data_IF_251069763785
#
_entry.id   IF_251069763785
#
_cell.length_a   1.000
_cell.length_b   1.000
_cell.length_c   1.000
_cell.angle_alpha   90.00
_cell.angle_beta   90.00
_cell.angle_gamma   90.00
#
_symmetry.space_group_name_H-M   'P 1'
#
loop_
_entity.id
_entity.type
_entity.pdbx_description
1 polymer ?
#
# COMPACT_ATOMS: atom_id res chain seq x y z
N UNK A 1 -23.69 48.95 0.17
CA UNK A 1 -23.10 48.23 0.12
C UNK A 1 -24.22 47.48 -0.70
N UNK A 2 -24.14 46.99 -1.93
CA UNK A 2 -25.29 46.08 -2.74
C UNK A 2 -25.52 44.76 -2.57
N UNK A 3 -25.79 44.00 -1.68
CA UNK A 3 -26.01 42.45 -1.63
C UNK A 3 -26.52 42.04 -3.14
N UNK A 4 -25.73 41.51 -4.47
CA UNK A 4 -26.71 41.37 -5.46
C UNK A 4 -27.46 39.80 -4.95
N UNK A 5 -28.81 39.68 -5.39
CA UNK A 5 -29.88 38.86 -4.76
C UNK A 5 -29.67 37.39 -5.01
N UNK A 6 -28.50 37.48 -5.85
CA UNK A 6 -28.35 35.93 -5.77
C UNK A 6 -26.92 35.41 -4.64
N UNK A 7 -26.59 36.12 -4.01
CA UNK A 7 -25.56 36.08 -3.11
C UNK A 7 -25.75 35.01 -1.93
N UNK A 8 -26.75 34.49 -1.68
CA UNK A 8 -27.43 33.65 -0.92
C UNK A 8 -27.63 32.47 -1.34
N UNK A 9 -28.08 32.73 -2.48
CA UNK A 9 -28.01 31.34 -3.40
C UNK A 9 -26.99 30.57 -3.98
N UNK A 10 -26.23 31.88 -4.40
CA UNK A 10 -24.62 31.46 -4.73
C UNK A 10 -23.52 30.38 -3.26
N UNK A 11 -23.86 31.33 -1.94
CA UNK A 11 -23.10 31.08 -0.94
C UNK A 11 -23.58 29.51 -0.60
N UNK A 12 -25.32 28.99 -0.99
CA UNK A 12 -25.28 27.68 -0.63
C UNK A 12 -25.19 26.93 -1.52
N UNK A 13 -24.92 27.40 -2.70
CA UNK A 13 -24.71 26.41 -3.83
C UNK A 13 -23.31 25.90 -3.51
N UNK A 14 -22.40 26.82 -3.15
CA UNK A 14 -21.15 26.87 -3.06
C UNK A 14 -20.47 25.51 -2.06
N UNK A 15 -20.94 26.12 -0.61
CA UNK A 15 -21.32 24.99 0.63
C UNK A 15 -21.27 23.67 -0.05
N UNK A 16 -22.59 23.46 -0.91
CA UNK A 16 -23.38 22.29 -0.95
C UNK A 16 -22.48 21.85 -2.46
N UNK A 17 -21.76 22.33 -3.23
CA UNK A 17 -20.69 21.80 -4.17
C UNK A 17 -19.43 21.28 -3.25
N UNK A 18 -18.94 22.43 -2.00
CA UNK A 18 -17.43 21.65 -1.66
C UNK A 18 -17.89 20.47 -0.45
N UNK A 19 -18.73 20.64 0.15
CA UNK A 19 -19.28 19.47 0.69
C UNK A 19 -19.56 17.95 0.20
N UNK A 20 -20.10 18.45 -1.18
CA UNK A 20 -20.14 16.93 -2.08
C UNK A 20 -18.69 16.31 -2.69
N UNK A 21 -18.10 16.89 -3.21
CA UNK A 21 -16.40 17.04 -3.77
C UNK A 21 -15.51 16.49 -1.98
N UNK A 22 -15.80 17.05 -1.22
CA UNK A 22 -14.82 16.35 0.08
C UNK A 22 -15.76 14.62 0.50
N UNK A 23 -16.82 14.92 0.86
CA UNK A 23 -17.32 13.72 0.91
C UNK A 23 -17.18 12.25 -0.71
N UNK A 24 -16.96 12.79 -1.55
CA UNK A 24 -16.42 11.94 -2.70
C UNK A 24 -15.28 11.52 -2.37
N UNK A 25 -14.28 12.71 -2.87
CA UNK A 25 -12.78 12.39 -2.55
C UNK A 25 -12.54 11.42 -1.29
N UNK A 26 -13.11 11.78 0.09
CA UNK A 26 -13.33 10.78 1.31
C UNK A 26 -13.38 9.45 1.21
N UNK A 27 -14.42 9.15 0.24
CA UNK A 27 -14.90 8.31 0.16
C UNK A 27 -14.01 6.73 -0.40
N UNK A 28 -13.26 8.02 -1.58
CA UNK A 28 -12.28 7.13 -2.70
C UNK A 28 -10.90 6.75 -1.61
N UNK A 29 -10.87 7.84 -1.22
CA UNK A 29 -9.12 7.44 -0.47
C UNK A 29 -9.47 6.34 0.40
N UNK A 30 -11.00 6.87 1.50
CA UNK A 30 -11.07 5.84 2.19
C UNK A 30 -11.26 4.23 1.65
N UNK A 31 -12.08 4.22 0.63
CA UNK A 31 -11.52 2.86 0.18
C UNK A 31 -10.67 2.58 -0.61
N UNK A 32 -9.13 3.57 -0.98
CA UNK A 32 -8.14 2.88 -1.46
C UNK A 32 -7.14 2.54 -0.24
N UNK A 33 -7.43 3.15 0.93
CA UNK A 33 -6.75 2.86 2.59
C UNK A 33 -7.39 1.29 2.66
N UNK A 34 -8.60 1.33 2.63
CA UNK A 34 -8.94 0.04 2.96
C UNK A 34 -8.46 -1.19 2.62
N UNK A 35 -8.58 -1.15 1.08
CA UNK A 35 -7.84 -2.18 0.18
C UNK A 35 -6.51 -2.36 0.44
N UNK A 36 -5.42 -1.49 0.30
CA UNK A 36 -4.12 -1.48 0.52
C UNK A 36 -4.06 -2.00 1.99
N UNK A 37 -4.51 -1.51 2.97
CA UNK A 37 -4.75 -1.94 4.33
C UNK A 37 -5.27 -3.51 4.54
N UNK A 38 -6.33 -3.86 3.64
CA UNK A 38 -6.07 -5.41 3.93
C UNK A 38 -4.69 -6.10 2.94
N UNK A 39 -4.86 -5.60 1.71
CA UNK A 39 -3.48 -6.19 1.30
C UNK A 39 -1.93 -6.37 1.71
N UNK A 40 -1.93 -5.53 2.97
CA UNK A 40 -0.90 -5.08 3.80
C UNK A 40 -1.36 -6.44 5.13
N UNK A 41 -2.16 -6.58 5.56
CA UNK A 41 -3.05 -7.30 6.91
C UNK A 41 -2.45 -8.69 6.09
N UNK A 42 -3.12 -9.19 4.90
CA UNK A 42 -2.96 -10.34 4.07
C UNK A 42 -1.83 -10.90 4.10
N UNK A 43 -0.79 -10.05 3.42
CA UNK A 43 0.89 -10.29 3.74
C UNK A 43 1.27 -10.46 4.89
N UNK A 44 0.90 -10.17 5.87
CA UNK A 44 1.36 -10.15 7.26
C UNK A 44 0.83 -11.36 8.11
N UNK A 45 -0.39 -11.30 7.80
CA UNK A 45 -1.13 -12.93 8.41
C UNK A 45 0.02 -14.04 7.58
N UNK A 46 0.08 -14.07 6.56
CA UNK A 46 0.69 -15.30 5.57
C UNK A 46 2.55 -15.24 5.82
N UNK A 47 2.89 -14.17 6.05
CA UNK A 47 4.08 -14.28 7.03
C UNK A 47 4.25 -14.93 8.46
N UNK A 48 3.15 -14.46 9.13
CA UNK A 48 3.00 -15.58 10.81
C UNK A 48 2.92 -17.17 10.49
N UNK A 49 2.20 -17.41 9.62
CA UNK A 49 1.68 -18.58 9.17
C UNK A 49 3.07 -18.95 8.49
N UNK A 50 3.91 -18.70 7.71
CA UNK A 50 5.26 -19.38 7.21
C UNK A 50 6.11 -19.67 8.24
N UNK A 51 6.48 -18.98 9.25
CA UNK A 51 6.98 -18.56 9.93
C UNK A 51 7.03 -20.04 11.20
N UNK A 52 5.99 -20.21 11.73
CA UNK A 52 4.97 -21.18 12.34
C UNK A 52 5.17 -22.29 11.55
N UNK A 53 4.59 -22.45 10.37
CA UNK A 53 4.33 -23.59 9.35
C UNK A 53 5.11 -24.96 9.73
N UNK A 54 6.38 -24.92 10.37
CA UNK A 54 6.94 -26.14 10.44
C UNK A 54 6.56 -26.52 11.93
N UNK A 55 6.20 -26.44 12.92
CA UNK A 55 6.16 -26.20 14.42
C UNK A 55 5.06 -26.64 14.40
N UNK A 56 3.95 -25.99 14.06
CA UNK A 56 2.72 -25.93 14.12
C UNK A 56 1.87 -27.73 13.65
N UNK A 57 2.55 -27.99 12.62
CA UNK A 57 2.78 -29.36 12.12
C UNK A 57 3.17 -29.96 12.59
N UNK A 58 4.35 -29.86 13.70
CA UNK A 58 5.52 -30.87 14.53
C UNK A 58 4.86 -30.94 15.62
N UNK A 59 4.17 -29.88 16.59
CA UNK A 59 2.94 -29.94 17.23
C UNK A 59 1.77 -30.76 17.08
N UNK A 60 0.99 -30.98 16.13
CA UNK A 60 -0.09 -31.56 15.72
C UNK A 60 0.52 -33.21 15.49
N UNK A 61 1.50 -33.65 15.13
CA UNK A 61 1.88 -34.72 15.31
C UNK A 61 2.89 -35.42 16.03
N UNK A 62 3.07 -34.70 17.32
CA UNK A 62 3.68 -35.67 18.09
C UNK A 62 2.87 -35.87 19.45
N UNK A 63 1.57 -36.05 19.35
CA UNK A 63 0.50 -36.49 20.34
C UNK A 63 0.52 -37.87 19.43
N UNK A 64 0.73 -38.31 18.46
CA UNK A 64 0.50 -39.93 17.73
C UNK A 64 1.26 -41.16 18.24
N UNK A 65 1.11 -41.66 19.07
CA UNK A 65 1.84 -42.99 19.61
C UNK A 65 1.60 -44.09 18.75
N UNK A 66 3.27 -44.34 18.19
CA UNK A 66 3.38 -45.70 17.55
C UNK A 66 3.16 -45.68 15.76
N UNK A 67 4.61 -45.30 15.40
CA UNK A 67 4.54 -45.15 14.04
C UNK A 67 5.64 -45.41 13.95
N UNK A 68 6.51 -46.13 12.65
CA UNK A 68 8.09 -46.21 12.01
C UNK A 68 8.51 -44.42 11.56
N UNK A 69 9.32 -44.05 12.50
CA UNK A 69 10.28 -42.63 12.05
C UNK A 69 10.05 -42.36 10.86
N UNK A 70 9.94 -43.21 9.90
CA UNK A 70 9.71 -42.80 8.07
C UNK A 70 8.56 -42.23 8.07
N UNK A 71 7.77 -43.20 8.33
CA UNK A 71 6.54 -42.71 8.29
C UNK A 71 5.97 -41.68 8.53
N UNK A 72 6.01 -40.95 9.57
CA UNK A 72 6.16 -40.10 10.51
C UNK A 72 6.69 -38.56 9.71
N UNK A 73 7.46 -39.09 9.19
CA UNK A 73 8.57 -37.94 8.39
C UNK A 73 8.26 -37.43 7.16
N UNK A 74 7.27 -38.55 6.68
CA UNK A 74 6.54 -38.27 5.46
C UNK A 74 5.30 -38.08 5.90
N UNK A 75 4.35 -38.22 6.35
CA UNK A 75 3.19 -37.73 6.70
C UNK A 75 3.31 -36.23 7.22
N UNK A 76 4.09 -35.85 7.81
CA UNK A 76 4.56 -34.22 8.06
C UNK A 76 5.21 -33.36 7.18
N UNK A 77 6.02 -34.08 5.67
CA UNK A 77 6.14 -33.30 4.58
C UNK A 77 4.95 -32.92 3.98
N UNK A 78 4.07 -34.41 3.93
CA UNK A 78 2.82 -34.10 2.72
C UNK A 78 1.58 -33.33 3.35
N UNK A 79 1.58 -33.09 4.78
CA UNK A 79 0.96 -31.92 5.13
C UNK A 79 1.65 -30.56 5.15
N UNK A 80 3.13 -30.05 5.18
CA UNK A 80 3.79 -28.91 5.21
C UNK A 80 3.55 -28.75 3.54
N UNK A 81 3.61 -29.72 2.38
CA UNK A 81 2.65 -29.54 1.56
C UNK A 81 1.78 -29.17 0.95
N UNK A 82 0.65 -29.42 1.67
CA UNK A 82 -0.39 -29.17 1.66
C UNK A 82 -0.62 -28.11 2.18
N UNK A 83 -0.13 -27.38 2.89
CA UNK A 83 -0.54 -26.04 3.96
C UNK A 83 0.33 -24.96 3.03
N UNK A 84 1.33 -25.04 2.62
CA UNK A 84 2.78 -24.72 1.86
C UNK A 84 1.70 -24.08 0.52
N UNK A 85 1.02 -25.40 -0.39
CA UNK A 85 0.05 -24.94 -1.62
C UNK A 85 -0.71 -23.67 -1.47
N UNK A 86 -1.74 -23.68 0.04
CA UNK A 86 -2.98 -22.99 0.40
C UNK A 86 -2.27 -21.76 0.79
N UNK A 87 -1.10 -21.43 1.13
CA UNK A 87 -0.53 -20.44 1.42
C UNK A 87 -0.13 -19.19 0.22
N UNK A 88 0.76 -19.91 -0.95
CA UNK A 88 1.24 -20.01 -2.42
C UNK A 88 -0.11 -19.29 -2.71
N UNK A 89 -1.63 -19.88 -3.19
CA UNK A 89 -2.46 -19.63 -3.71
C UNK A 89 -3.11 -18.18 -3.10
N UNK A 90 -3.03 -18.27 -1.54
CA UNK A 90 -3.90 -17.22 -1.26
C UNK A 90 -2.85 -15.50 -1.67
N UNK A 91 -1.53 -16.30 -1.41
CA UNK A 91 -0.43 -15.15 -1.88
C UNK A 91 -0.02 -14.63 -3.70
N UNK A 92 -0.80 -15.15 -4.38
CA UNK A 92 -0.95 -15.20 -5.66
C UNK A 92 -2.38 -14.41 -5.98
N UNK A 93 -3.33 -15.01 -5.05
CA UNK A 93 -4.67 -14.10 -4.98
C UNK A 93 -4.60 -12.55 -4.79
N UNK A 94 -3.36 -12.33 -3.37
CA UNK A 94 -3.82 -10.80 -2.97
C UNK A 94 -2.51 -9.74 -3.96
N UNK A 95 -1.58 -10.92 -4.59
CA UNK A 95 -1.03 -9.76 -5.77
C UNK A 95 -1.79 -9.29 -7.21
N UNK A 96 -2.81 -10.80 -7.63
CA UNK A 96 -3.84 -10.38 -8.50
C UNK A 96 -4.61 -9.00 -8.03
N UNK A 97 -5.02 -9.29 -6.68
CA UNK A 97 -6.02 -7.97 -6.14
C UNK A 97 -5.23 -6.48 -6.43
N UNK A 98 -4.02 -6.61 -5.68
CA UNK A 98 -2.96 -5.76 -5.66
C UNK A 98 -3.00 -4.73 -6.80
N UNK A 99 -2.50 -5.61 -7.69
CA UNK A 99 -2.27 -5.41 -9.49
C UNK A 99 -3.00 -4.61 -10.06
N UNK A 100 -4.49 -5.03 -9.83
CA UNK A 100 -5.87 -4.71 -10.35
C UNK A 100 -6.04 -3.63 -9.37
N UNK A 101 -5.89 -3.12 -8.45
CA UNK A 101 -6.30 -1.94 -7.67
C UNK A 101 -4.98 -0.97 -8.34
N UNK A 102 -3.98 -1.36 -8.41
CA UNK A 102 -3.25 -0.43 -8.80
C UNK A 102 -3.44 -0.14 -10.47
N UNK A 103 -3.85 -0.61 -11.21
CA UNK A 103 -4.08 -0.51 -12.86
C UNK A 103 -5.94 0.54 -12.87
N UNK A 104 -6.55 0.51 -12.01
CA UNK A 104 -7.37 1.34 -11.89
C UNK A 104 -7.10 2.60 -11.27
N UNK A 105 -6.24 2.58 -10.00
CA UNK A 105 -5.63 4.04 -9.44
C UNK A 105 -4.98 5.00 -9.78
N UNK A 106 -3.39 4.39 -10.94
CA UNK A 106 -2.64 4.46 -11.12
C UNK A 106 -2.59 6.11 -11.80
N UNK A 107 -3.91 6.29 -13.09
CA UNK A 107 -3.89 7.08 -13.41
C UNK A 107 -4.09 8.29 -12.83
N UNK A 108 -5.47 7.82 -11.98
CA UNK A 108 -6.01 8.88 -11.20
C UNK A 108 -5.48 9.25 -10.16
N UNK A 109 -4.48 8.93 -9.52
CA UNK A 109 -3.20 9.20 -8.55
C UNK A 109 -2.53 10.22 -9.25
N UNK A 110 -1.81 9.90 -10.22
CA UNK A 110 -0.61 10.85 -11.30
C UNK A 110 -1.61 12.04 -11.26
N UNK A 111 -3.36 12.09 -12.08
CA UNK A 111 -3.46 13.15 -12.22
C UNK A 111 -3.60 14.22 -11.17
N UNK A 112 -3.93 13.47 -10.05
CA UNK A 112 -4.50 14.03 -8.53
C UNK A 112 -2.48 14.70 -8.12
N UNK A 113 -1.91 14.17 -8.12
CA UNK A 113 -0.71 14.93 -7.71
C UNK A 113 -0.18 15.78 -8.71
N UNK A 114 -0.93 15.86 -9.94
CA UNK A 114 -0.23 16.86 -10.75
C UNK A 114 -0.82 17.89 -10.15
N UNK A 115 -2.24 18.15 -10.47
CA UNK A 115 -3.41 19.45 -9.73
C UNK A 115 -2.71 19.73 -8.38
N UNK A 116 -2.77 18.88 -7.39
CA UNK A 116 -2.07 19.15 -6.04
C UNK A 116 -0.92 20.08 -6.19
N UNK A 117 0.03 19.69 -6.51
CA UNK A 117 1.37 20.31 -7.17
C UNK A 117 1.16 21.68 -7.75
N UNK A 118 -0.01 22.03 -8.81
CA UNK A 118 -0.18 23.17 -9.49
C UNK A 118 -0.95 24.01 -8.56
N UNK A 119 -1.48 23.70 -7.84
CA UNK A 119 -2.34 24.21 -6.84
C UNK A 119 -2.04 24.58 -5.72
N UNK A 120 -0.80 24.16 -4.87
CA UNK A 120 0.01 24.14 -3.85
C UNK A 120 1.17 25.43 -4.17
N UNK A 121 1.29 25.52 -5.61
CA UNK A 121 2.44 26.32 -5.93
C UNK A 121 1.73 27.72 -5.86
N UNK A 122 0.46 27.50 -6.02
CA UNK A 122 -0.42 28.78 -7.07
C UNK A 122 -0.75 29.58 -5.19
N UNK A 123 -1.33 28.64 -4.73
CA UNK A 123 -1.68 29.14 -2.96
C UNK A 123 -0.24 29.48 -2.64
N UNK A 124 0.39 29.04 -2.42
CA UNK A 124 1.91 29.84 -1.72
C UNK A 124 1.85 30.82 -2.29
N UNK A 125 2.03 31.48 -4.05
CA UNK A 125 2.20 32.58 -4.91
C UNK A 125 0.84 33.22 -3.94
N UNK A 126 0.20 33.09 -3.53
CA UNK A 126 -1.18 34.12 -3.56
C UNK A 126 -0.97 34.77 -2.08
N UNK A 127 0.29 34.05 -1.07
CA UNK A 127 0.57 34.33 -0.03
C UNK A 127 0.08 33.13 1.48
N UNK A 128 1.01 33.07 1.97
CA UNK A 128 0.95 31.83 3.13
C UNK A 128 -0.16 32.39 4.40
N UNK A 129 -0.37 33.76 4.47
CA UNK A 129 -1.45 34.34 5.26
C UNK A 129 -2.11 33.87 5.42
N UNK A 130 -3.10 34.02 3.96
CA UNK A 130 -4.34 33.95 3.37
C UNK A 130 -5.06 32.12 3.31
N UNK A 131 -3.56 31.24 3.15
CA UNK A 131 -3.62 30.10 2.69
C UNK A 131 -3.47 29.07 3.92
N UNK A 132 -3.14 29.28 4.65
CA UNK A 132 -2.43 28.70 6.16
C UNK A 132 -3.07 27.20 6.51
N UNK A 133 -4.73 26.79 6.13
CA UNK A 133 -4.97 25.95 6.87
C UNK A 133 -5.18 24.95 5.30
N UNK A 134 -4.93 25.17 4.17
CA UNK A 134 -5.31 24.66 2.87
C UNK A 134 -3.60 23.57 2.46
N UNK A 135 -2.99 24.38 2.47
CA UNK A 135 -1.36 24.30 2.91
C UNK A 135 -1.32 22.64 3.25
N UNK A 136 -1.43 22.28 4.82
CA UNK A 136 -1.55 21.02 5.83
C UNK A 136 -2.16 20.21 5.31
N UNK A 137 -3.78 20.46 4.78
CA UNK A 137 -4.71 19.59 4.45
C UNK A 137 -4.29 18.76 3.26
N UNK A 138 -3.71 19.44 2.19
CA UNK A 138 -3.20 19.18 0.92
C UNK A 138 -2.46 18.17 0.91
N UNK A 139 -1.30 18.76 1.75
CA UNK A 139 0.21 17.77 1.89
C UNK A 139 0.01 16.69 2.80
N UNK A 140 -0.91 16.51 3.60
CA UNK A 140 -1.28 15.02 4.42
C UNK A 140 -2.31 14.57 3.29
N UNK A 141 -2.90 14.49 2.27
CA UNK A 141 -3.38 13.77 1.46
C UNK A 141 -2.26 13.04 0.78
N UNK A 142 -1.63 13.93 0.05
CA UNK A 142 -0.47 13.28 -0.77
C UNK A 142 0.31 12.40 0.45
N UNK A 143 0.50 12.56 1.66
CA UNK A 143 1.27 12.27 2.61
C UNK A 143 0.69 10.78 2.77
N UNK A 144 -0.41 10.59 2.75
CA UNK A 144 -1.73 9.35 2.91
C UNK A 144 -1.30 8.67 2.15
N UNK A 145 -1.54 8.80 0.86
CA UNK A 145 -1.00 7.92 -0.55
C UNK A 145 -0.21 7.13 -0.51
N UNK A 146 1.14 7.81 -0.43
CA UNK A 146 2.37 7.68 -0.37
C UNK A 146 2.73 7.01 0.80
N UNK A 147 2.36 6.88 2.27
CA UNK A 147 2.15 6.52 3.52
C UNK A 147 1.46 4.92 3.17
N UNK A 148 0.30 4.51 2.58
CA UNK A 148 -0.30 3.61 2.15
C UNK A 148 0.61 2.64 1.42
N UNK A 149 1.08 3.28 0.44
CA UNK A 149 2.09 2.62 -0.68
C UNK A 149 3.42 1.99 -0.07
N UNK A 150 3.78 2.67 0.88
CA UNK A 150 5.22 2.70 2.06
C UNK A 150 4.66 1.34 2.94
N UNK A 151 3.30 1.28 3.32
CA UNK A 151 2.75 -0.18 4.24
C UNK A 151 2.91 -1.42 3.52
N UNK A 152 2.31 -1.34 2.33
CA UNK A 152 2.57 -2.53 1.53
C UNK A 152 4.46 -2.67 1.39
N UNK A 153 4.54 -2.07 0.55
CA UNK A 153 6.17 -2.35 0.41
C UNK A 153 7.02 -2.69 1.55
N UNK A 154 7.31 -2.30 2.60
CA UNK A 154 7.68 -2.62 4.21
C UNK A 154 6.76 -3.81 4.42
N UNK A 155 5.24 -4.45 4.05
CA UNK A 155 4.72 -5.88 4.56
C UNK A 155 5.30 -6.88 3.23
N UNK A 156 5.89 -6.35 2.54
CA UNK A 156 6.75 -7.79 1.28
C UNK A 156 8.13 -8.00 1.83
N UNK A 157 8.79 -6.91 2.27
CA UNK A 157 10.02 -6.61 3.21
C UNK A 157 9.38 -8.07 3.98
N UNK A 158 8.81 -7.96 5.22
CA UNK A 158 8.58 -8.69 5.60
C UNK A 158 8.19 -10.43 5.57
N UNK A 159 7.21 -10.00 4.62
CA UNK A 159 6.72 -11.59 3.93
C UNK A 159 8.04 -12.28 3.04
N UNK A 160 8.58 -11.35 2.13
CA UNK A 160 10.24 -11.71 2.15
C UNK A 160 11.07 -12.72 3.31
N UNK A 161 11.46 -11.84 3.98
CA UNK A 161 12.43 -12.40 5.41
C UNK A 161 11.14 -13.58 5.70
N UNK A 162 10.16 -13.80 6.19
CA UNK A 162 9.41 -14.93 6.87
C UNK A 162 9.75 -15.86 5.96
N UNK A 163 9.96 -16.37 4.43
CA UNK A 163 9.89 -16.76 3.48
C UNK A 163 11.11 -16.95 4.15
N UNK A 164 12.48 -16.84 4.10
CA UNK A 164 13.80 -17.45 4.33
C UNK A 164 13.79 -17.94 5.93
N UNK A 165 13.02 -17.54 6.63
CA UNK A 165 13.20 -17.91 8.43
C UNK A 165 11.93 -19.18 8.38
N UNK A 166 11.31 -19.87 7.50
CA UNK A 166 10.09 -20.19 7.23
C UNK A 166 10.68 -22.13 8.00
N UNK A 167 11.90 -22.15 8.66
CA UNK A 167 12.69 -23.44 8.87
C UNK A 167 12.87 -24.21 7.62
N UNK A 168 12.65 -24.16 6.59
CA UNK A 168 12.45 -24.85 5.10
C UNK A 168 13.89 -25.83 5.18
N UNK A 169 15.12 -25.63 6.08
CA UNK A 169 15.98 -26.52 6.35
C UNK A 169 15.22 -28.25 6.52
N UNK A 170 14.34 -28.35 7.30
CA UNK A 170 13.65 -28.83 7.62
C UNK A 170 12.66 -29.78 6.35
N UNK A 171 12.62 -29.68 5.55
CA UNK A 171 11.16 -29.70 4.76
C UNK A 171 11.72 -31.18 4.17
N UNK A 172 11.31 -31.66 3.04
CA UNK A 172 11.69 -32.43 2.00
C UNK A 172 12.34 -32.05 0.83
N UNK A 173 13.21 -32.75 -0.22
CA UNK A 173 13.46 -31.62 -1.32
C UNK A 173 12.36 -30.95 -2.10
N UNK A 174 11.41 -31.50 -2.34
CA UNK A 174 10.15 -31.38 -3.30
C UNK A 174 9.03 -30.11 -2.77
N UNK A 175 9.32 -29.71 -1.29
CA UNK A 175 9.16 -28.46 -0.47
C UNK A 175 10.12 -27.48 -0.18
N UNK A 176 11.58 -27.50 -0.19
CA UNK A 176 12.52 -26.82 -0.58
C UNK A 176 12.80 -26.38 -1.89
N UNK A 177 12.83 -26.61 -3.13
CA UNK A 177 12.63 -26.14 -4.17
C UNK A 177 11.02 -25.36 -4.40
N UNK A 178 10.23 -25.47 -3.78
CA UNK A 178 8.91 -25.24 -3.99
C UNK A 178 9.06 -23.34 -3.08
N UNK A 179 9.88 -23.60 -1.94
CA UNK A 179 10.13 -22.39 -0.69
C UNK A 179 11.11 -21.71 -1.60
N UNK A 180 12.22 -22.09 -2.48
CA UNK A 180 12.53 -21.01 -3.09
C UNK A 180 12.42 -20.57 -4.80
N UNK A 181 11.23 -21.02 -5.31
CA UNK A 181 10.54 -20.06 -5.72
C UNK A 181 9.67 -19.30 -5.31
N UNK A 182 8.94 -19.63 -4.29
CA UNK A 182 8.49 -18.49 -3.33
C UNK A 182 9.39 -17.19 -3.20
N UNK A 183 9.83 -17.45 -2.10
CA UNK A 183 11.55 -16.74 -2.25
C UNK A 183 11.92 -15.67 -3.40
N UNK A 184 11.89 -16.63 -4.65
CA UNK A 184 12.21 -15.52 -5.39
C UNK A 184 11.44 -14.85 -6.09
N UNK A 185 10.12 -15.15 -6.05
CA UNK A 185 9.11 -14.45 -6.36
C UNK A 185 8.47 -13.35 -5.28
N UNK A 186 8.71 -13.38 -3.98
CA UNK A 186 8.33 -12.32 -3.31
C UNK A 186 9.27 -11.65 -3.27
N UNK A 187 10.96 -11.64 -3.57
CA UNK A 187 11.88 -10.51 -3.91
C UNK A 187 11.18 -9.42 -4.80
N UNK A 188 10.69 -9.44 -5.91
CA UNK A 188 9.10 -8.55 -6.46
C UNK A 188 8.54 -7.72 -5.63
N UNK A 189 8.58 -6.73 -4.68
CA UNK A 189 8.57 -6.22 -4.05
C UNK A 189 7.02 -5.56 -4.93
N UNK A 190 5.58 -5.63 -4.05
CA UNK A 190 4.28 -5.02 -4.55
C UNK A 190 4.48 -3.91 -4.09
N UNK A 191 4.63 -2.77 -5.39
CA UNK A 191 4.79 -1.40 -5.04
C UNK A 191 3.22 -0.69 -5.78
N UNK A 192 2.80 0.41 -5.71
CA UNK A 192 1.86 1.22 -6.35
C UNK A 192 2.45 2.26 -7.12
N UNK A 193 2.04 2.66 -8.60
CA UNK A 193 2.48 3.66 -9.09
C UNK A 193 1.61 5.04 -9.22
N UNK A 194 1.94 6.17 -9.28
CA UNK A 194 1.30 7.01 -9.59
C UNK A 194 2.01 6.90 -11.49
N UNK A 195 0.44 6.67 -12.03
CA UNK A 195 1.31 6.66 -13.79
C UNK A 195 2.43 5.72 -14.18
N UNK A 196 3.27 5.14 -13.95
CA UNK A 196 4.27 4.02 -14.11
C UNK A 196 5.28 5.06 -14.14
N UNK A 197 5.24 6.15 -13.44
CA UNK A 197 6.26 7.40 -13.74
C UNK A 197 6.86 6.88 -11.71
N UNK A 198 6.31 7.70 -11.12
CA UNK A 198 6.73 7.37 -9.58
C UNK A 198 6.08 6.06 -8.85
N UNK A 199 6.77 5.63 -7.98
CA UNK A 199 6.32 4.55 -6.88
C UNK A 199 6.16 5.12 -5.66
N UNK A 200 4.46 4.83 -5.49
CA UNK A 200 3.84 5.62 -4.16
C UNK A 200 5.00 5.12 -2.56
N UNK A 201 5.85 5.73 -2.20
CA UNK A 201 6.71 5.71 -0.84
C UNK A 201 7.20 7.19 -0.66
N UNK A 202 7.69 6.85 0.36
CA UNK A 202 8.17 8.42 0.99
C UNK A 202 8.95 9.24 0.55
N UNK A 203 9.91 8.33 -0.51
CA UNK A 203 10.86 9.09 -1.04
C UNK A 203 10.12 10.08 -2.31
N UNK A 204 9.01 9.78 -2.72
CA UNK A 204 8.27 10.13 -3.67
C UNK A 204 7.84 11.70 -2.73
N UNK A 205 6.97 11.31 -1.86
CA UNK A 205 6.26 12.38 -1.04
C UNK A 205 7.02 13.45 -0.86
N UNK A 206 8.78 13.11 -0.52
CA UNK A 206 9.75 13.95 -0.15
C UNK A 206 10.57 14.99 -1.30
N UNK A 207 10.45 14.20 -2.65
CA UNK A 207 10.39 14.57 -3.91
C UNK A 207 9.41 15.38 -4.41
N UNK A 208 8.04 15.39 -3.87
CA UNK A 208 7.23 16.03 -4.50
C UNK A 208 7.04 17.80 -3.67
N UNK A 209 7.46 17.45 -2.34
CA UNK A 209 7.75 18.53 -1.33
C UNK A 209 8.78 19.72 -2.05
N UNK A 210 9.84 18.70 -1.86
CA UNK A 210 11.03 19.47 -2.98
C UNK A 210 10.83 20.26 -4.30
N UNK A 211 10.28 19.64 -4.97
CA UNK A 211 9.37 20.14 -6.30
C UNK A 211 8.34 21.62 -6.11
N UNK A 212 8.04 21.11 -5.37
CA UNK A 212 7.05 22.47 -5.00
C UNK A 212 7.42 23.57 -4.44
N UNK A 213 8.34 23.17 -3.27
CA UNK A 213 9.37 24.50 -2.77
C UNK A 213 9.65 24.88 -3.57
N UNK A 214 11.06 24.51 -4.55
CA UNK A 214 11.82 24.99 -5.49
C UNK A 214 10.78 25.57 -6.49
N UNK A 215 9.98 25.27 -7.26
CA UNK A 215 9.18 25.83 -7.81
C UNK A 215 8.46 27.39 -7.23
N UNK A 216 7.81 27.43 -6.01
CA UNK A 216 7.54 27.79 -5.69
C UNK A 216 8.40 29.56 -5.24
N UNK A 217 9.68 28.90 -4.88
CA UNK A 217 10.66 29.78 -4.27
C UNK A 217 11.66 30.29 -5.61
N UNK A 218 11.39 29.98 -6.98
CA UNK A 218 11.59 29.96 -8.25
C UNK A 218 10.87 31.46 -8.93
N UNK A 219 9.70 30.86 -9.04
CA UNK A 219 8.24 31.59 -9.16
C UNK A 219 8.31 32.89 -8.66
N UNK A 220 8.46 32.87 -7.25
CA UNK A 220 8.34 34.28 -6.25
C UNK A 220 9.41 35.46 -6.64
N UNK A 221 10.94 34.75 -6.44
CA UNK A 221 11.82 35.82 -6.88
C UNK A 221 11.86 36.20 -8.83
N UNK A 222 11.04 35.69 -9.63
CA UNK A 222 10.75 36.05 -10.91
C UNK A 222 9.47 37.00 -11.54
N UNK A 223 8.53 36.80 -10.16
CA UNK A 223 6.78 37.67 -9.97
C UNK A 223 7.35 39.06 -9.10
N UNK A 224 8.62 38.83 -8.37
CA UNK A 224 8.88 40.39 -7.70
C UNK A 224 9.87 41.11 -8.37
#
# INVERSE_FOLDING_TARGET
MFEAPNYQVAMFTLAASSLFIAHLTTNITAFHIIITGYTEAQLLALSDELIYLWEDIKKEYQGIPGDDDRNKHYVLNESVKKRLKEIIKRHIINIDLHNKVDDVFRGAIAVEFLLLVLALVAELLGGLKNTYMEVPFALLLVATDCWTGQRVVDACDVFENSVYDSKWENYDKSNMKTIYLVYTMSQKTLTMSAGRVAMLNLACFMSINKYIYSTYTTLESTVR
#
